data_IF_012801929955
#
_entry.id   IF_012801929955
#
_cell.length_a   1.000
_cell.length_b   1.000
_cell.length_c   1.000
_cell.angle_alpha   90.00
_cell.angle_beta   90.00
_cell.angle_gamma   90.00
#
_symmetry.space_group_name_H-M   'P 1'
#
loop_
_entity.id
_entity.type
_entity.pdbx_description
1 polymer ?
#
# COMPACT_ATOMS: atom_id res chain seq x y z
N UNK A 1 -16.52 14.64 -4.21
CA UNK A 1 -16.01 13.94 -4.47
C UNK A 1 -14.62 14.72 -4.70
N UNK A 2 -13.46 13.79 -4.81
CA UNK A 2 -12.46 14.57 -5.15
C UNK A 2 -11.50 13.68 -5.86
N UNK A 3 -10.75 13.90 -6.97
CA UNK A 3 -9.62 14.02 -8.43
C UNK A 3 -8.75 14.19 -7.33
N UNK A 4 -7.18 12.55 -7.26
CA UNK A 4 -6.15 13.49 -6.65
C UNK A 4 -4.79 12.67 -7.65
N UNK A 5 -4.05 13.33 -7.74
CA UNK A 5 -2.58 12.40 -8.36
C UNK A 5 -1.62 12.20 -7.69
N UNK A 6 -0.35 11.87 -7.94
CA UNK A 6 0.92 11.97 -7.27
C UNK A 6 2.29 11.28 -7.96
N UNK A 7 2.89 12.01 -8.00
CA UNK A 7 4.36 11.64 -8.96
C UNK A 7 5.60 12.10 -7.73
N UNK A 8 6.10 10.38 -7.51
CA UNK A 8 7.44 10.73 -6.31
C UNK A 8 8.45 9.65 -7.05
N UNK A 9 9.52 9.89 -6.61
CA UNK A 9 10.45 9.38 -6.73
C UNK A 9 11.03 8.55 -5.42
N UNK A 10 11.30 7.17 -6.14
CA UNK A 10 12.33 6.24 -4.79
C UNK A 10 13.68 6.22 -4.65
N UNK A 11 14.39 6.01 -3.84
CA UNK A 11 16.19 5.20 -4.31
C UNK A 11 16.09 4.89 -2.51
N UNK A 12 16.74 3.79 -2.92
CA UNK A 12 16.87 2.49 -1.64
C UNK A 12 18.66 2.27 -2.03
N UNK A 13 19.53 2.65 -1.42
CA UNK A 13 21.34 2.14 -1.68
C UNK A 13 21.12 0.46 -0.59
N UNK A 14 21.75 0.14 -1.70
CA UNK A 14 21.73 -1.60 -0.82
C UNK A 14 22.50 -1.37 0.44
N UNK A 15 21.70 -2.68 1.21
CA UNK A 15 21.70 -2.75 2.75
C UNK A 15 23.17 -3.69 2.64
N UNK A 16 24.02 -3.99 3.98
CA UNK A 16 25.48 -4.75 4.10
C UNK A 16 24.68 -6.51 3.52
N UNK A 17 23.49 -6.92 4.06
CA UNK A 17 23.07 -8.52 3.75
C UNK A 17 23.06 -8.47 2.47
N UNK A 18 22.65 -7.76 1.72
CA UNK A 18 22.38 -7.86 0.64
C UNK A 18 24.32 -7.90 -0.85
N UNK A 19 24.57 -7.19 0.60
CA UNK A 19 26.39 -7.43 -0.10
C UNK A 19 26.62 -9.09 0.07
N UNK A 20 26.80 -9.24 1.41
CA UNK A 20 26.74 -10.57 1.93
C UNK A 20 26.26 -11.90 1.06
N UNK A 21 24.95 -11.58 0.58
CA UNK A 21 24.53 -12.94 -0.13
C UNK A 21 24.08 -12.18 -1.55
N UNK A 22 25.15 -11.36 -1.87
CA UNK A 22 25.68 -11.24 -3.76
C UNK A 22 25.57 -12.74 -4.78
N UNK A 23 24.99 -12.90 -5.67
CA UNK A 23 24.74 -13.41 -6.83
C UNK A 23 26.03 -13.56 -7.04
N UNK A 24 27.34 -12.80 -7.48
CA UNK A 24 28.51 -12.55 -7.60
C UNK A 24 29.57 -12.55 -6.82
N UNK A 25 29.21 -13.11 -5.50
CA UNK A 25 30.12 -13.00 -4.48
C UNK A 25 31.62 -12.51 -4.61
N UNK A 26 31.26 -11.04 -5.19
CA UNK A 26 32.43 -9.86 -5.20
C UNK A 26 32.84 -8.97 -4.11
N UNK A 27 32.31 -9.12 -2.55
CA UNK A 27 32.43 -7.81 -1.84
C UNK A 27 31.85 -6.65 -2.33
N UNK A 28 31.38 -6.45 -3.76
CA UNK A 28 31.33 -5.62 -4.26
C UNK A 28 29.53 -5.17 -3.97
N UNK A 29 28.87 -4.01 -3.51
CA UNK A 29 27.87 -3.02 -3.70
C UNK A 29 26.64 -3.72 -4.75
N UNK A 30 25.49 -3.99 -4.38
CA UNK A 30 24.75 -3.89 -5.74
C UNK A 30 24.27 -2.40 -6.22
N UNK A 31 23.99 -2.52 -7.48
CA UNK A 31 23.74 -0.84 -7.85
C UNK A 31 22.55 0.14 -6.81
N UNK A 32 22.64 0.97 -6.29
CA UNK A 32 21.43 1.48 -5.88
C UNK A 32 20.06 1.10 -6.55
N UNK A 33 18.67 0.97 -6.26
CA UNK A 33 17.74 0.72 -6.61
C UNK A 33 17.50 2.06 -6.28
N UNK A 34 15.90 3.08 -8.18
CA UNK A 34 15.79 4.05 -8.03
C UNK A 34 14.26 3.90 -9.11
N UNK A 35 13.53 4.87 -8.25
CA UNK A 35 12.18 4.74 -9.57
C UNK A 35 11.72 5.90 -9.68
N UNK A 36 10.08 5.72 -10.12
CA UNK A 36 9.09 6.72 -10.72
C UNK A 36 7.82 6.05 -10.26
N UNK A 37 6.62 6.77 -9.25
CA UNK A 37 5.79 6.36 -8.74
C UNK A 37 4.44 7.32 -9.54
N UNK A 38 3.74 6.92 -10.22
CA UNK A 38 2.50 7.69 -10.61
C UNK A 38 1.41 6.64 -9.98
N UNK A 39 0.48 7.87 -9.34
CA UNK A 39 -0.62 6.94 -8.38
C UNK A 39 -1.82 8.24 -8.97
N UNK A 40 -2.97 7.87 -9.09
CA UNK A 40 -4.21 9.04 -9.99
C UNK A 40 -5.43 8.14 -8.92
N UNK A 41 -5.95 8.81 -7.97
CA UNK A 41 -7.31 8.10 -7.39
C UNK A 41 -8.49 9.14 -7.08
N UNK A 42 -9.27 8.81 -6.68
CA UNK A 42 -10.73 9.58 -6.08
C UNK A 42 -11.13 8.99 -4.92
N UNK A 43 -11.60 9.55 -4.27
CA UNK A 43 -12.02 10.04 -3.11
C UNK A 43 -13.42 10.20 -2.65
N UNK A 44 -14.56 10.08 -2.24
CA UNK A 44 -15.52 10.75 -1.42
C UNK A 44 -15.94 10.09 0.01
N UNK A 45 -16.70 11.65 0.44
CA UNK A 45 -18.07 11.44 1.81
C UNK A 45 -19.00 12.05 1.24
N UNK A 46 -19.74 10.81 1.73
CA UNK A 46 -21.21 11.29 1.79
C UNK A 46 -22.54 10.69 3.11
N UNK A 47 -23.18 12.05 3.03
CA UNK A 47 -23.46 11.83 4.49
C UNK A 47 -24.75 11.20 4.60
N UNK A 48 -24.68 10.11 5.31
CA UNK A 48 -26.45 8.79 5.51
C UNK A 48 -27.27 10.02 6.14
N UNK A 49 -28.36 8.56 6.34
CA UNK A 49 -29.31 9.49 7.14
C UNK A 49 -29.12 9.36 8.82
N UNK A 50 -29.20 10.04 9.23
CA UNK A 50 -29.13 10.31 10.96
C UNK A 50 -27.58 10.70 11.02
N UNK A 51 -27.12 11.65 10.52
CA UNK A 51 -25.83 11.92 10.88
C UNK A 51 -24.79 10.92 10.46
N UNK A 52 -25.06 9.86 9.91
CA UNK A 52 -24.18 8.81 9.41
C UNK A 52 -23.17 9.63 8.40
N UNK A 53 -22.00 8.77 8.12
CA UNK A 53 -21.30 8.95 6.97
C UNK A 53 -21.28 7.84 6.29
N UNK A 54 -20.93 7.70 4.55
CA UNK A 54 -20.07 6.81 4.16
C UNK A 54 -19.03 7.58 3.10
N UNK A 55 -17.84 6.92 3.15
CA UNK A 55 -16.29 7.38 2.63
C UNK A 55 -15.56 6.38 1.75
N UNK A 56 -15.35 6.91 0.61
CA UNK A 56 -14.63 5.86 -0.04
C UNK A 56 -13.59 6.64 -1.26
N UNK A 57 -12.45 5.81 -1.48
CA UNK A 57 -11.28 5.39 -1.51
C UNK A 57 -10.63 4.48 -2.94
N UNK A 58 -10.75 4.96 -4.18
CA UNK A 58 -9.89 4.53 -5.02
C UNK A 58 -8.79 5.18 -5.84
N UNK A 59 -7.61 4.00 -6.00
CA UNK A 59 -6.16 4.49 -6.62
C UNK A 59 -6.11 3.37 -7.83
N UNK A 60 -5.62 3.58 -8.46
CA UNK A 60 -4.48 3.37 -9.15
C UNK A 60 -2.74 3.79 -9.28
N UNK A 61 -1.44 2.40 -8.95
CA UNK A 61 -0.74 3.05 -9.52
C UNK A 61 0.40 2.47 -10.23
N UNK A 62 1.19 2.85 -10.80
CA UNK A 62 2.44 2.46 -11.73
C UNK A 62 3.97 2.78 -11.06
N UNK A 63 4.42 1.97 -10.85
CA UNK A 63 6.26 1.87 -10.41
C UNK A 63 7.00 1.34 -11.59
N UNK A 64 7.86 2.62 -11.93
CA UNK A 64 8.67 2.00 -12.70
C UNK A 64 10.14 2.26 -12.10
N UNK A 65 10.59 0.76 -11.58
CA UNK A 65 12.02 0.66 -10.61
C UNK A 65 12.89 0.28 -11.40
N UNK A 66 14.07 0.80 -11.69
CA UNK A 66 15.65 0.42 -11.88
C UNK A 66 16.21 -0.08 -10.74
N UNK A 67 17.21 -0.95 -11.29
CA UNK A 67 18.16 -1.59 -10.59
C UNK A 67 17.35 -2.42 -9.29
N UNK A 68 16.27 -2.89 -9.32
CA UNK A 68 15.35 -3.55 -8.40
C UNK A 68 16.28 -4.48 -7.63
N UNK A 69 16.72 -4.78 -5.95
CA UNK A 69 17.28 -5.83 -5.66
C UNK A 69 16.57 -6.46 -4.93
N UNK A 70 16.55 -8.11 -5.45
CA UNK A 70 15.73 -9.02 -5.30
C UNK A 70 16.06 -9.91 -4.89
N UNK A 71 15.44 -11.07 -4.00
CA UNK A 71 15.90 -11.67 -3.40
C UNK A 71 15.85 -12.98 -4.48
N UNK A 72 16.73 -13.86 -4.94
CA UNK A 72 16.74 -14.77 -6.02
C UNK A 72 16.98 -16.69 -5.34
N UNK A 73 16.60 -17.72 -5.82
CA UNK A 73 16.81 -18.74 -5.28
C UNK A 73 18.67 -19.19 -5.70
N UNK A 74 19.55 -19.33 -4.75
CA UNK A 74 20.78 -20.10 -5.20
C UNK A 74 20.58 -21.35 -5.72
N UNK A 75 20.69 -21.59 -7.29
CA UNK A 75 20.69 -23.04 -7.96
C UNK A 75 21.69 -23.97 -7.57
N UNK A 76 22.56 -23.31 -6.68
CA UNK A 76 23.93 -24.73 -6.39
C UNK A 76 23.55 -25.16 -4.56
N UNK A 77 22.73 -24.09 -4.19
CA UNK A 77 22.01 -24.41 -2.51
C UNK A 77 20.89 -24.38 -2.16
N UNK A 78 19.84 -25.14 -2.91
CA UNK A 78 18.27 -24.32 -2.56
C UNK A 78 17.77 -24.89 -1.30
N UNK A 79 16.98 -23.42 -1.33
CA UNK A 79 16.46 -23.11 0.23
C UNK A 79 17.27 -21.19 0.94
N UNK A 80 18.47 -20.87 0.04
CA UNK A 80 19.36 -20.34 0.10
C UNK A 80 18.79 -19.20 -0.44
N UNK A 81 18.60 -18.17 -0.38
CA UNK A 81 18.39 -16.60 -0.86
C UNK A 81 19.60 -15.66 -1.21
N UNK A 82 19.84 -15.48 -2.70
CA UNK A 82 21.06 -14.37 -3.03
C UNK A 82 20.46 -13.79 -3.58
N UNK A 83 20.87 -12.09 -3.68
CA UNK A 83 20.59 -11.06 -3.99
C UNK A 83 21.06 -10.41 -5.31
N UNK A 84 20.48 -9.78 -6.32
CA UNK A 84 20.71 -9.40 -7.48
C UNK A 84 19.91 -8.32 -7.93
N UNK A 85 20.50 -7.26 -8.68
CA UNK A 85 19.90 -6.11 -9.25
C UNK A 85 19.13 -6.99 -10.53
N UNK A 86 17.97 -6.08 -10.54
CA UNK A 86 17.22 -6.45 -11.62
C UNK A 86 16.64 -5.14 -12.67
N UNK A 87 17.02 -4.96 -13.54
CA UNK A 87 17.36 -4.19 -14.66
C UNK A 87 16.31 -2.75 -14.67
N UNK A 88 15.10 -3.46 -14.97
CA UNK A 88 13.42 -3.20 -15.05
C UNK A 88 12.81 -4.13 -14.41
N UNK A 89 11.94 -3.26 -13.18
CA UNK A 89 10.38 -3.94 -13.27
C UNK A 89 9.77 -2.88 -12.90
N UNK A 90 8.37 -3.46 -13.15
CA UNK A 90 7.14 -2.58 -13.34
C UNK A 90 6.29 -3.15 -12.20
N UNK A 91 5.60 -2.02 -11.02
CA UNK A 91 5.04 -2.76 -9.88
C UNK A 91 3.91 -1.92 -10.28
N UNK A 92 2.69 -2.28 -10.53
CA UNK A 92 1.39 -1.79 -10.67
C UNK A 92 -0.10 -2.33 -9.86
N UNK A 93 -0.68 -1.53 -9.43
CA UNK A 93 -1.97 -2.33 -9.42
C UNK A 93 -2.78 -1.22 -8.49
N UNK A 94 -3.99 -1.47 -7.64
CA UNK A 94 -5.12 -1.18 -7.85
C UNK A 94 -5.52 -0.93 -6.11
N UNK A 95 -5.90 -0.53 -5.25
CA UNK A 95 -6.83 0.01 -4.12
C UNK A 95 -7.93 0.35 -4.01
N UNK A 96 -8.56 -0.42 -3.27
CA UNK A 96 -10.02 0.37 -2.80
C UNK A 96 -10.09 0.40 -1.39
N UNK A 97 -10.53 1.50 -0.82
CA UNK A 97 -11.64 1.20 0.34
C UNK A 97 -12.36 1.98 0.13
N UNK A 98 -13.39 1.16 1.47
CA UNK A 98 -14.87 2.11 1.91
C UNK A 98 -15.03 1.92 3.25
N UNK A 99 -15.70 2.76 3.71
CA UNK A 99 -16.05 2.96 5.01
C UNK A 99 -17.10 3.58 5.73
N UNK A 100 -17.87 3.27 6.78
CA UNK A 100 -19.18 3.81 6.51
C UNK A 100 -18.91 3.95 8.52
N UNK A 101 -19.43 5.27 9.04
CA UNK A 101 -19.99 5.65 10.19
C UNK A 101 -21.39 5.39 10.19
N UNK A 102 -22.06 4.64 10.96
CA UNK A 102 -23.21 4.28 11.22
C UNK A 102 -23.54 4.58 13.32
N UNK A 103 -24.76 5.53 12.85
CA UNK A 103 -25.10 5.98 14.10
C UNK A 103 -25.68 4.52 14.65
N UNK A 104 -26.03 4.06 15.75
CA UNK A 104 -26.87 2.75 16.43
C UNK A 104 -28.10 4.17 16.71
N UNK A 105 -29.00 4.06 16.59
CA UNK A 105 -30.31 4.30 17.44
C UNK A 105 -30.38 4.14 18.95
N UNK A 106 -30.46 4.77 19.59
CA UNK A 106 -31.33 4.01 21.55
C UNK A 106 -32.56 3.83 20.93
N UNK A 107 -32.79 1.98 21.00
CA UNK A 107 -33.59 1.55 21.19
C UNK A 107 -33.63 1.92 22.18
N UNK A 108 -34.93 2.72 22.92
CA UNK A 108 -35.87 2.69 24.08
C UNK A 108 -35.32 2.48 25.12
N UNK A 109 -34.45 3.81 25.89
CA UNK A 109 -34.29 4.01 26.90
C UNK A 109 -33.90 5.33 26.55
N UNK A 110 -35.47 6.51 27.20
CA UNK A 110 -35.12 8.38 26.99
C UNK A 110 -34.19 8.09 28.07
N UNK A 111 -33.24 9.00 27.57
CA UNK A 111 -32.15 10.14 28.30
C UNK A 111 -32.45 10.03 29.33
N UNK A 112 -31.76 9.72 30.50
CA UNK A 112 -32.46 10.94 31.86
C UNK A 112 -32.22 12.17 31.69
N UNK A 113 -32.98 13.08 31.69
CA UNK A 113 -32.77 14.23 32.15
C UNK A 113 -31.40 14.84 32.79
N UNK A 114 -30.96 14.09 33.63
CA UNK A 114 -29.92 13.94 34.55
C UNK A 114 -28.46 14.20 34.13
N UNK A 115 -28.21 13.46 32.85
CA UNK A 115 -27.03 12.76 32.07
C UNK A 115 -26.75 13.47 31.22
N UNK A 116 -25.92 14.21 31.48
CA UNK A 116 -25.40 15.29 30.46
C UNK A 116 -24.62 14.93 28.93
N UNK A 117 -24.61 13.20 28.95
CA UNK A 117 -24.01 12.78 27.93
C UNK A 117 -24.52 11.30 27.46
N UNK A 118 -25.29 11.74 26.54
CA UNK A 118 -25.83 10.33 25.64
C UNK A 118 -25.33 11.07 24.45
N UNK A 119 -24.18 10.36 24.15
CA UNK A 119 -23.13 10.29 22.80
C UNK A 119 -23.90 9.13 22.11
N UNK A 120 -24.07 9.42 21.02
CA UNK A 120 -24.68 8.52 20.00
C UNK A 120 -23.70 7.37 19.73
N UNK A 121 -24.01 6.36 19.67
CA UNK A 121 -22.82 5.24 19.77
C UNK A 121 -23.15 4.79 18.57
N UNK A 122 -21.96 4.89 18.05
CA UNK A 122 -21.29 4.83 16.78
C UNK A 122 -20.34 4.23 16.39
N UNK A 123 -20.58 2.86 15.28
CA UNK A 123 -19.97 2.06 14.58
C UNK A 123 -18.95 2.37 13.62
N UNK A 124 -17.63 2.39 13.28
CA UNK A 124 -16.66 2.72 12.26
C UNK A 124 -16.22 1.17 11.69
N UNK A 125 -16.82 0.85 10.56
CA UNK A 125 -16.38 -0.44 9.31
C UNK A 125 -15.64 0.18 8.74
N UNK A 126 -14.59 -0.62 8.50
CA UNK A 126 -13.86 0.11 7.21
C UNK A 126 -12.94 -1.53 6.81
N UNK A 127 -12.82 -1.61 5.49
CA UNK A 127 -12.59 -2.67 4.63
C UNK A 127 -11.93 -1.61 3.06
N UNK A 128 -10.62 -2.79 3.06
CA UNK A 128 -9.48 -2.56 2.10
C UNK A 128 -9.01 -3.79 1.34
N UNK A 129 -9.17 -3.36 0.04
CA UNK A 129 -8.78 -4.74 -0.59
C UNK A 129 -7.96 -4.36 -1.46
N UNK A 130 -6.24 -4.27 -1.72
CA UNK A 130 -5.57 -4.06 -2.88
C UNK A 130 -5.25 -5.16 -4.14
N UNK A 131 -4.74 -5.11 -5.39
CA UNK A 131 -4.91 -6.34 -6.10
C UNK A 131 -3.67 -5.45 -6.77
N UNK A 132 -2.35 -6.17 -6.94
CA UNK A 132 -1.26 -6.15 -7.25
C UNK A 132 -0.40 -6.87 -8.38
N UNK A 133 0.60 -6.57 -9.22
CA UNK A 133 0.73 -6.99 -10.40
C UNK A 133 2.27 -6.59 -10.40
N UNK A 134 3.43 -7.79 -10.15
CA UNK A 134 5.13 -6.86 -10.61
C UNK A 134 5.22 -8.42 -11.74
N UNK A 135 5.67 -7.03 -12.84
CA UNK A 135 6.27 -7.71 -13.72
C UNK A 135 7.75 -7.41 -13.85
N UNK A 136 8.82 -8.11 -14.53
CA UNK A 136 9.96 -7.77 -14.69
C UNK A 136 10.66 -7.76 -15.95
N UNK A 137 11.09 -7.12 -16.90
CA UNK A 137 11.85 -7.43 -18.13
C UNK A 137 13.18 -8.30 -17.14
N UNK A 138 13.32 -9.23 -18.01
CA UNK A 138 14.51 -9.96 -17.45
C UNK A 138 15.68 -9.59 -18.45
N UNK A 139 16.44 -9.70 -17.95
CA UNK A 139 17.95 -9.11 -17.90
C UNK A 139 19.08 -10.15 -17.21
N UNK A 140 19.61 -10.67 -17.77
CA UNK A 140 20.83 -11.65 -17.02
C UNK A 140 21.85 -11.29 -16.42
#
# INVERSE_FOLDING_TARGET
MNLYGNVSRLYEPPTVFELADDVRASDQALDAMAGTVVEIGLRGNQTLARDGSWQWDASIYQAWIDDEILSVDDPLAPGTSLSTNVERTVHAGLEAMVGARLLLGSTGYPCPRAARQCQPQSIRVRQRRGLWQQRSAGGA
#
